data_IF_010782377330
#
_entry.id   IF_010782377330
#
_cell.length_a   1.000
_cell.length_b   1.000
_cell.length_c   1.000
_cell.angle_alpha   90.00
_cell.angle_beta   90.00
_cell.angle_gamma   90.00
#
_symmetry.space_group_name_H-M   'P 1'
#
loop_
_entity.id
_entity.type
_entity.pdbx_description
1 polymer ?
#
# COMPACT_ATOMS: atom_id res chain seq x y z
N UNK A 1 15.97 3.81 14.66
CA UNK A 1 16.92 4.75 13.83
C UNK A 1 17.44 4.90 15.00
N UNK A 2 18.16 3.74 16.27
CA UNK A 2 18.80 4.27 16.98
C UNK A 2 19.97 5.35 17.25
N UNK A 3 20.65 5.35 15.98
CA UNK A 3 21.99 5.95 15.57
C UNK A 3 21.28 7.36 15.41
N UNK A 4 20.16 8.27 15.43
CA UNK A 4 20.10 9.69 15.88
C UNK A 4 19.79 10.03 17.47
N UNK A 5 19.91 11.56 17.34
CA UNK A 5 19.96 11.33 18.55
C UNK A 5 18.00 11.59 18.66
N UNK A 6 17.69 11.07 20.31
CA UNK A 6 16.19 11.87 20.68
C UNK A 6 15.33 12.89 20.25
N UNK A 7 15.73 14.30 20.33
CA UNK A 7 15.40 14.96 20.28
C UNK A 7 14.87 15.67 18.45
N UNK A 8 15.86 14.68 17.81
CA UNK A 8 15.73 14.62 16.04
C UNK A 8 14.59 13.62 15.60
N UNK A 9 14.77 12.36 16.17
CA UNK A 9 13.75 11.16 15.94
C UNK A 9 12.12 12.04 15.96
N UNK A 10 11.95 12.58 17.19
CA UNK A 10 10.52 13.22 17.18
C UNK A 10 10.68 14.31 16.97
N UNK A 11 11.42 15.02 16.15
CA UNK A 11 11.34 16.15 15.15
C UNK A 11 10.66 15.28 13.80
N UNK A 12 11.34 14.31 13.58
CA UNK A 12 11.15 14.00 12.10
C UNK A 12 9.73 13.45 11.92
N UNK A 13 9.60 12.49 13.21
CA UNK A 13 8.45 11.95 13.21
C UNK A 13 7.00 12.70 13.32
N UNK A 14 6.92 14.17 13.94
CA UNK A 14 5.92 15.21 14.15
C UNK A 14 6.02 15.85 12.34
N UNK A 15 7.18 15.72 11.88
CA UNK A 15 7.35 16.51 10.89
C UNK A 15 6.35 15.71 9.47
N UNK A 16 7.28 14.51 9.39
CA UNK A 16 7.19 13.67 8.36
C UNK A 16 6.28 12.46 9.21
N UNK A 17 4.64 12.71 9.13
CA UNK A 17 4.13 11.43 9.45
C UNK A 17 3.44 9.89 8.31
N UNK A 18 3.83 9.26 8.62
CA UNK A 18 3.39 7.74 7.86
C UNK A 18 1.93 8.50 6.18
N UNK A 19 2.30 8.09 5.40
CA UNK A 19 1.38 8.75 4.64
C UNK A 19 0.07 7.37 5.17
N UNK A 20 0.45 6.43 5.35
CA UNK A 20 -0.89 5.01 5.51
C UNK A 20 -1.15 4.96 7.10
N UNK A 21 -2.56 4.61 7.08
CA UNK A 21 -2.71 4.31 8.68
C UNK A 21 -3.45 3.09 8.53
N UNK A 22 -3.34 2.21 9.18
CA UNK A 22 -3.90 0.20 9.01
C UNK A 22 -4.81 1.12 9.29
N UNK A 23 -5.90 0.36 8.22
CA UNK A 23 -7.37 0.08 9.24
C UNK A 23 -7.61 -0.74 9.50
N UNK A 24 -7.41 -2.14 8.68
CA UNK A 24 -7.29 -3.40 8.80
C UNK A 24 -6.41 -4.08 7.86
N UNK A 25 -6.31 -5.81 8.51
CA UNK A 25 -5.50 -6.62 7.81
C UNK A 25 -6.14 -7.61 8.04
N UNK A 26 -5.97 -8.60 6.99
CA UNK A 26 -6.36 -10.31 6.71
C UNK A 26 -5.09 -11.26 6.27
N UNK A 27 -4.87 -12.19 6.52
CA UNK A 27 -4.19 -13.39 6.39
C UNK A 27 -5.20 -14.64 6.06
N UNK A 28 -4.54 -14.75 4.47
CA UNK A 28 -5.16 -15.71 3.82
C UNK A 28 -5.18 -17.22 4.68
N UNK A 29 -6.02 -18.59 4.72
CA UNK A 29 -6.14 -19.63 5.19
C UNK A 29 -4.94 -20.17 5.35
N UNK A 30 -3.72 -20.55 4.16
CA UNK A 30 -3.09 -20.70 4.18
C UNK A 30 -1.57 -19.83 4.47
N UNK A 31 -1.97 -18.74 4.88
CA UNK A 31 -0.82 -17.70 5.53
C UNK A 31 -0.35 -17.06 3.87
N UNK A 32 -0.42 -17.40 3.14
CA UNK A 32 0.43 -17.08 1.62
C UNK A 32 0.02 -15.23 1.50
N UNK A 33 -0.90 -14.93 1.25
CA UNK A 33 -1.54 -13.50 0.76
C UNK A 33 -2.19 -13.04 2.32
N UNK A 34 -1.41 -11.42 2.42
CA UNK A 34 -1.52 -10.38 3.10
C UNK A 34 -2.22 -9.25 2.70
N UNK A 35 -3.40 -8.74 3.03
CA UNK A 35 -4.38 -8.09 2.30
C UNK A 35 -4.19 -7.13 3.62
N UNK A 36 -4.23 -5.51 2.82
CA UNK A 36 -4.27 -4.43 3.62
C UNK A 36 -5.41 -3.41 2.92
N UNK A 37 -6.31 -2.68 4.28
CA UNK A 37 -7.15 -1.66 3.67
C UNK A 37 -6.26 -0.62 4.81
N UNK A 38 -6.15 0.38 3.58
CA UNK A 38 -5.49 1.72 4.21
C UNK A 38 -6.20 2.88 4.68
N UNK A 39 -6.54 3.46 5.72
CA UNK A 39 -6.48 5.47 5.34
C UNK A 39 -5.73 6.03 5.00
N UNK A 40 -6.13 6.57 3.94
CA UNK A 40 -4.69 7.94 3.47
C UNK A 40 -5.38 9.04 4.48
N UNK A 41 -4.69 10.30 4.52
CA UNK A 41 -5.31 11.73 5.36
C UNK A 41 -6.30 12.54 5.25
N UNK A 42 -6.77 12.39 4.10
CA UNK A 42 -8.10 12.80 3.66
C UNK A 42 -9.16 11.97 4.25
N UNK A 43 -9.06 10.38 4.92
CA UNK A 43 -9.84 10.00 5.36
C UNK A 43 -10.29 8.91 3.63
N UNK A 44 -9.83 8.73 2.74
CA UNK A 44 -9.79 7.97 1.24
C UNK A 44 -9.57 6.65 1.88
N UNK A 45 -9.89 5.07 0.89
CA UNK A 45 -9.12 4.22 1.37
C UNK A 45 -8.69 3.52 0.15
N UNK A 46 -7.52 3.04 0.57
CA UNK A 46 -6.68 1.80 -0.47
C UNK A 46 -6.59 0.52 -0.18
N UNK A 47 -6.46 -0.09 -1.16
CA UNK A 47 -5.50 -1.75 -0.63
C UNK A 47 -4.46 -2.23 -1.27
N UNK A 48 -3.82 -2.93 -0.73
CA UNK A 48 -2.20 -3.11 -1.06
C UNK A 48 -2.40 -4.97 -0.71
N UNK A 49 -1.85 -5.69 -1.42
CA UNK A 49 -1.82 -7.23 -0.90
C UNK A 49 -0.38 -7.50 -1.15
N UNK A 50 -0.08 -8.22 -0.64
CA UNK A 50 1.26 -9.12 -0.58
C UNK A 50 1.01 -10.43 -0.17
N UNK A 51 1.92 -11.02 -1.43
CA UNK A 51 1.73 -12.56 -1.87
C UNK A 51 2.90 -13.04 -1.59
N UNK A 52 3.02 -14.39 -1.34
CA UNK A 52 4.21 -15.39 -1.17
C UNK A 52 4.08 -16.44 -2.33
N UNK A 53 4.53 -16.88 -3.07
CA UNK A 53 4.68 -17.30 -4.40
C UNK A 53 6.12 -18.28 -3.83
N UNK A 54 6.23 -19.71 -4.39
CA UNK A 54 7.25 -20.88 -4.21
C UNK A 54 8.97 -19.85 -4.10
N UNK A 55 9.29 -19.10 -4.97
CA UNK A 55 10.73 -18.13 -5.05
C UNK A 55 10.66 -16.76 -4.96
N UNK A 56 9.35 -16.69 -4.63
CA UNK A 56 8.89 -14.76 -4.89
C UNK A 56 8.60 -14.30 -3.78
N UNK A 57 8.48 -13.07 -3.11
CA UNK A 57 7.08 -12.14 -2.83
C UNK A 57 6.68 -11.44 -3.58
N UNK A 58 5.29 -10.89 -3.84
CA UNK A 58 5.05 -10.20 -4.66
C UNK A 58 3.98 -9.01 -3.98
N UNK A 59 4.17 -7.47 -4.47
CA UNK A 59 2.94 -6.99 -3.64
C UNK A 59 2.44 -6.05 -4.67
N UNK A 60 0.93 -5.95 -4.62
CA UNK A 60 0.38 -5.55 -5.28
C UNK A 60 -0.09 -3.66 -4.56
N UNK A 61 0.45 -2.88 -5.75
CA UNK A 61 0.16 -1.75 -4.81
C UNK A 61 -1.00 -1.23 -5.77
N UNK A 62 -1.73 -0.34 -4.79
CA UNK A 62 -2.59 0.56 -5.60
C UNK A 62 -1.97 2.17 -6.08
N UNK A 63 -2.35 2.67 -6.95
CA UNK A 63 -2.18 3.61 -7.35
C UNK A 63 -2.79 4.96 -7.42
N UNK A 64 -4.38 4.56 -6.89
CA UNK A 64 -5.16 5.90 -7.12
C UNK A 64 -6.43 5.32 -6.08
N UNK A 65 -7.36 6.28 -5.28
CA UNK A 65 -8.10 5.92 -4.89
C UNK A 65 -9.28 6.05 -5.52
N UNK A 66 -9.68 4.66 -6.06
CA UNK A 66 -10.85 4.92 -6.94
C UNK A 66 -10.15 5.03 -8.35
N UNK A 67 -11.09 4.38 -9.55
CA UNK A 67 -10.76 4.47 -10.63
C UNK A 67 -11.56 5.09 -11.51
N UNK A 68 -11.31 5.76 -12.42
CA UNK A 68 -12.26 6.97 -13.24
C UNK A 68 -12.38 6.01 -15.13
N UNK A 69 -11.80 4.56 -15.18
CA UNK A 69 -11.64 3.80 -16.49
C UNK A 69 -12.96 3.75 -16.41
N UNK A 70 -13.89 3.51 -15.46
CA UNK A 70 -15.24 2.43 -14.90
C UNK A 70 -15.30 1.08 -15.65
N UNK A 71 -13.93 0.27 -15.83
CA UNK A 71 -14.48 -1.12 -16.75
C UNK A 71 -15.51 -2.07 -15.71
N UNK A 72 -16.46 -2.37 -16.80
CA UNK A 72 -17.78 -2.61 -15.61
C UNK A 72 -17.70 -4.21 -15.19
N UNK A 73 -16.47 -5.05 -15.00
CA UNK A 73 -16.48 -5.66 -14.07
C UNK A 73 -14.97 -5.75 -13.07
N UNK A 74 -15.17 -4.52 -13.04
CA UNK A 74 -14.05 -3.53 -11.63
C UNK A 74 -14.67 -3.26 -10.88
N UNK A 75 -14.62 -3.55 -9.83
CA UNK A 75 -15.33 -2.72 -8.43
C UNK A 75 -14.88 -1.66 -8.00
N UNK A 76 -13.21 -1.46 -8.37
CA UNK A 76 -12.63 -0.16 -8.25
C UNK A 76 -12.98 0.63 -8.99
N UNK A 77 -13.18 0.34 -10.35
CA UNK A 77 -14.10 1.47 -11.49
C UNK A 77 -15.60 1.77 -10.95
N UNK A 78 -16.33 0.27 -10.52
CA UNK A 78 -17.53 0.88 -10.39
C UNK A 78 -17.45 1.41 -8.77
N UNK A 79 -16.52 1.86 -8.00
CA UNK A 79 -16.40 2.72 -7.19
C UNK A 79 -16.27 4.25 -7.38
N UNK A 80 -15.97 4.50 -8.77
CA UNK A 80 -15.66 5.50 -9.58
C UNK A 80 -14.40 6.54 -8.92
N UNK A 81 -14.00 7.36 -9.34
CA UNK A 81 -12.67 8.23 -8.92
C UNK A 81 -12.50 9.23 -8.38
N UNK A 82 -11.83 8.96 -6.75
CA UNK A 82 -11.94 9.81 -6.02
C UNK A 82 -10.65 11.10 -6.17
N UNK A 83 -9.01 10.33 -6.11
CA UNK A 83 -8.17 11.18 -6.09
C UNK A 83 -6.65 10.31 -6.46
N UNK A 84 -5.62 11.33 -7.49
CA UNK A 84 -4.42 9.99 -7.50
C UNK A 84 -3.80 10.02 -5.58
N UNK A 85 -3.00 9.07 -5.73
CA UNK A 85 -1.96 8.90 -4.84
C UNK A 85 -0.85 10.08 -4.61
N UNK A 86 -0.32 10.43 -4.04
CA UNK A 86 1.14 10.92 -3.99
C UNK A 86 2.36 9.66 -3.92
N UNK A 87 3.30 10.26 -4.27
CA UNK A 87 4.94 9.05 -4.42
C UNK A 87 4.65 8.55 -2.86
N UNK A 88 4.38 9.09 -1.66
CA UNK A 88 4.85 8.73 -0.24
C UNK A 88 3.93 7.02 -0.14
N UNK A 89 2.52 7.92 -0.69
CA UNK A 89 1.35 6.31 -0.22
C UNK A 89 1.28 5.20 -1.46
N UNK A 90 1.92 5.47 -2.20
CA UNK A 90 2.80 4.43 -3.26
C UNK A 90 3.76 3.67 -2.35
N UNK A 91 5.06 4.61 -2.06
CA UNK A 91 5.85 3.89 -1.80
C UNK A 91 5.96 2.92 -0.43
N UNK A 92 5.27 3.83 0.64
CA UNK A 92 4.84 3.34 1.60
C UNK A 92 4.14 1.53 1.84
N UNK A 93 3.22 1.80 0.57
CA UNK A 93 2.32 0.11 0.90
C UNK A 93 3.70 -1.14 0.37
N UNK A 94 5.00 -0.48 -0.31
CA UNK A 94 5.80 -1.04 -0.73
C UNK A 94 6.71 -1.80 0.50
N UNK A 95 6.92 -0.31 1.57
CA UNK A 95 7.92 -0.53 2.57
C UNK A 95 6.96 -1.29 3.86
N UNK A 96 5.60 -1.53 3.62
CA UNK A 96 5.19 -2.02 4.82
C UNK A 96 4.99 -3.34 4.57
N UNK A 97 4.80 -3.55 2.76
CA UNK A 97 5.03 -5.20 2.56
C UNK A 97 5.94 -5.50 2.27
N UNK A 98 7.17 -5.12 2.44
CA UNK A 98 8.67 -5.41 2.44
C UNK A 98 8.30 -6.11 3.78
N UNK A 99 8.52 -5.19 5.09
CA UNK A 99 8.53 -5.12 6.34
C UNK A 99 7.85 -6.90 6.77
N UNK A 100 6.25 -6.78 6.29
CA UNK A 100 5.88 -7.43 6.55
C UNK A 100 6.31 -9.01 5.93
N UNK A 101 6.94 -9.22 4.99
CA UNK A 101 8.09 -10.16 3.95
C UNK A 101 8.48 -10.87 4.75
N UNK A 102 9.49 -10.59 5.66
CA UNK A 102 10.67 -11.09 6.46
C UNK A 102 10.80 -12.20 7.18
N UNK A 103 11.24 -13.24 6.84
CA UNK A 103 12.23 -13.23 6.09
C UNK A 103 12.45 -13.24 4.75
N UNK A 104 11.79 -13.36 3.81
CA UNK A 104 11.52 -13.53 2.51
C UNK A 104 11.73 -12.01 2.28
N UNK A 105 12.65 -11.97 0.68
CA UNK A 105 12.71 -10.59 0.37
C UNK A 105 11.31 -10.39 -0.72
N UNK A 106 11.33 -8.96 -0.33
CA UNK A 106 9.89 -8.50 -1.81
C UNK A 106 11.15 -8.54 -2.74
N UNK A 107 10.05 -9.26 -3.75
CA UNK A 107 10.97 -9.66 -5.30
C UNK A 107 10.69 -8.68 -6.34
N UNK A 108 8.96 -8.66 -6.52
CA UNK A 108 8.41 -7.60 -7.35
C UNK A 108 7.44 -6.39 -6.79
N UNK A 109 7.01 -6.16 -7.23
CA UNK A 109 5.99 -4.91 -7.32
C UNK A 109 5.29 -4.90 -8.38
N UNK A 110 3.88 -4.85 -8.30
CA UNK A 110 3.19 -4.53 -9.55
C UNK A 110 2.05 -3.83 -9.32
N UNK A 111 1.62 -3.17 -10.18
CA UNK A 111 0.72 -2.05 -10.67
C UNK A 111 -0.79 -2.36 -10.69
N UNK A 112 -1.36 -3.18 -10.17
CA UNK A 112 -2.69 -4.04 -10.42
C UNK A 112 -3.77 -3.81 -9.10
N UNK A 113 -3.04 -2.91 -8.01
CA UNK A 113 -4.48 -2.45 -7.29
C UNK A 113 -5.26 -1.63 -7.86
N UNK A 114 -5.80 -0.90 -6.82
CA UNK A 114 -6.56 0.29 -6.94
C UNK A 114 -6.32 1.74 -8.03
N UNK A 115 -6.45 2.01 -9.21
CA UNK A 115 -6.07 2.62 -10.29
C UNK A 115 -5.96 2.44 -11.45
N UNK A 116 -5.92 3.24 -11.82
CA UNK A 116 -5.30 3.33 -13.76
C UNK A 116 -3.65 3.65 -13.61
N UNK A 117 -2.58 2.93 -13.34
CA UNK A 117 -1.48 3.83 -12.98
C UNK A 117 -0.53 4.94 -14.36
N UNK A 118 -1.34 4.28 -15.88
CA UNK A 118 -0.47 5.09 -16.76
C UNK A 118 -1.46 6.98 -16.50
N UNK A 119 -2.54 7.07 -15.89
CA UNK A 119 -3.01 8.25 -15.25
C UNK A 119 -2.80 8.33 -14.05
N UNK A 120 -2.57 7.58 -12.86
CA UNK A 120 -1.49 7.80 -11.81
C UNK A 120 -1.22 6.39 -11.18
#
# INVERSE_FOLDING_TARGET
MTELPTPMRAALERALPPALTEVTRRTSVDGDTVKWVWSLADGAAIETVLMHYGRRSTVCVSSQAGCAMRCGFCATGQAGFTRHLGPGEIVEQVVSAARAALPRRLSNVVFMGMGEPLMN
#
